data_IF_996786748839
#
_entry.id   IF_996786748839
#
_cell.length_a   1.000
_cell.length_b   1.000
_cell.length_c   1.000
_cell.angle_alpha   90.00
_cell.angle_beta   90.00
_cell.angle_gamma   90.00
#
_symmetry.space_group_name_H-M   'P 1'
#
loop_
_entity.id
_entity.type
_entity.pdbx_description
1 polymer ?
#
# COMPACT_ATOMS: atom_id res chain seq x y z
N UNK A 1 4.12 -15.78 0.12
CA UNK A 1 3.09 -16.22 0.82
C UNK A 1 2.36 -16.85 0.27
N UNK A 2 1.27 -17.70 0.87
CA UNK A 2 0.00 -18.19 -0.17
C UNK A 2 -0.66 -16.71 -1.12
N UNK A 3 -1.48 -17.76 -2.27
CA UNK A 3 -2.03 -16.41 -2.55
C UNK A 3 -1.45 -15.32 -3.68
N UNK A 4 0.25 -15.07 -3.90
CA UNK A 4 1.47 -14.48 -4.17
C UNK A 4 0.90 -14.17 -5.55
N UNK A 5 0.23 -15.31 -6.68
CA UNK A 5 0.56 -15.37 -8.00
C UNK A 5 -1.26 -14.15 -7.67
N UNK A 6 -1.74 -14.68 -7.06
CA UNK A 6 -3.12 -13.77 -7.16
C UNK A 6 -3.18 -12.30 -7.00
N UNK A 7 -2.08 -11.95 -5.93
CA UNK A 7 -1.86 -10.63 -5.34
C UNK A 7 -1.01 -9.42 -6.52
N UNK A 8 -0.16 -10.46 -7.28
CA UNK A 8 0.96 -9.98 -8.38
C UNK A 8 -0.23 -9.76 -9.84
N UNK A 9 -0.87 -10.52 -9.64
CA UNK A 9 -2.36 -10.43 -10.65
C UNK A 9 -2.91 -8.96 -10.90
N UNK A 10 -3.54 -8.71 -9.30
CA UNK A 10 -4.47 -7.82 -9.07
C UNK A 10 -3.45 -6.44 -9.07
N UNK A 11 -2.75 -6.45 -8.80
CA UNK A 11 -1.68 -5.24 -8.96
C UNK A 11 -0.71 -4.53 -9.94
N UNK A 12 -0.68 -5.84 -10.72
CA UNK A 12 -0.07 -6.10 -12.12
C UNK A 12 1.38 -5.70 -11.86
N UNK A 13 1.74 -6.17 -11.12
CA UNK A 13 3.04 -6.25 -10.61
C UNK A 13 3.97 -7.63 -10.06
N UNK A 14 5.18 -8.22 -10.99
CA UNK A 14 5.89 -9.61 -10.31
C UNK A 14 7.22 -9.11 -9.81
N UNK A 15 6.91 -9.47 -8.42
CA UNK A 15 7.93 -9.73 -7.77
C UNK A 15 9.21 -10.63 -7.31
N UNK A 16 10.37 -9.60 -7.41
CA UNK A 16 11.42 -10.57 -7.76
C UNK A 16 11.96 -11.01 -6.21
N UNK A 17 11.77 -9.91 -5.42
CA UNK A 17 12.07 -10.67 -3.81
C UNK A 17 10.66 -10.96 -3.19
N UNK A 18 9.88 -12.37 -3.26
CA UNK A 18 8.62 -12.18 -2.77
C UNK A 18 8.73 -12.04 -1.11
N UNK A 19 9.75 -11.94 -0.65
CA UNK A 19 10.25 -12.04 0.85
C UNK A 19 8.98 -10.48 1.47
N UNK A 20 9.50 -9.66 0.44
CA UNK A 20 9.26 -7.57 0.55
C UNK A 20 7.61 -8.11 0.36
N UNK A 21 6.60 -8.80 -0.46
CA UNK A 21 5.35 -8.71 -0.88
C UNK A 21 4.62 -9.75 0.64
N UNK A 22 5.23 -10.75 1.13
CA UNK A 22 5.46 -11.10 2.64
C UNK A 22 4.63 -10.48 3.62
N UNK A 23 6.30 -9.55 3.80
CA UNK A 23 6.31 -8.73 4.73
C UNK A 23 4.98 -7.49 4.77
N UNK A 24 5.10 -7.08 3.04
CA UNK A 24 3.95 -6.13 3.26
C UNK A 24 2.41 -6.73 3.75
N UNK A 25 1.81 -7.64 3.31
CA UNK A 25 0.76 -8.72 4.43
C UNK A 25 0.63 -9.00 5.67
N UNK A 26 1.98 -8.79 6.09
CA UNK A 26 2.09 -9.27 7.69
C UNK A 26 1.88 -7.85 8.73
N UNK A 27 0.91 -8.65 9.91
CA UNK A 27 0.56 -7.43 10.50
C UNK A 27 1.62 -7.64 11.81
N UNK A 28 2.11 -6.39 12.48
CA UNK A 28 2.72 -6.79 13.74
C UNK A 28 2.69 -7.79 14.58
N UNK A 29 3.86 -7.87 14.90
CA UNK A 29 3.99 -9.20 15.92
C UNK A 29 3.60 -10.81 15.70
N UNK A 30 3.46 -11.00 14.30
CA UNK A 30 3.03 -11.94 13.63
C UNK A 30 4.45 -12.96 13.56
N UNK A 31 5.70 -12.03 12.92
CA UNK A 31 7.02 -12.84 13.12
C UNK A 31 7.84 -11.98 13.66
N UNK A 32 8.76 -12.81 14.36
CA UNK A 32 9.73 -12.62 15.18
C UNK A 32 10.82 -11.97 14.59
N UNK A 33 11.54 -12.22 13.23
CA UNK A 33 11.77 -11.31 11.79
C UNK A 33 11.51 -9.79 11.36
N UNK A 34 10.08 -10.00 11.79
CA UNK A 34 9.11 -8.39 11.39
C UNK A 34 8.46 -8.04 12.37
N UNK A 35 9.16 -7.86 13.81
CA UNK A 35 8.61 -7.32 14.70
C UNK A 35 7.72 -6.17 14.64
N UNK A 36 7.86 -5.40 13.46
CA UNK A 36 6.92 -4.22 13.30
C UNK A 36 6.16 -4.36 12.58
N UNK A 37 5.66 -5.50 11.73
CA UNK A 37 5.05 -6.18 10.87
C UNK A 37 5.33 -5.40 9.26
N UNK A 38 4.15 -4.86 8.67
CA UNK A 38 4.01 -4.16 7.27
C UNK A 38 4.76 -2.73 7.53
N UNK A 39 4.70 -1.96 9.20
CA UNK A 39 4.74 -0.87 9.47
C UNK A 39 5.70 0.29 8.66
N UNK A 40 6.80 -0.60 8.49
CA UNK A 40 8.30 -0.09 8.18
C UNK A 40 8.04 0.33 6.42
N UNK A 41 7.59 -0.89 5.73
CA UNK A 41 7.27 -0.43 4.37
C UNK A 41 6.26 0.42 4.00
N UNK A 42 4.93 0.39 4.77
CA UNK A 42 3.56 1.26 5.03
C UNK A 42 4.37 2.85 5.31
N UNK A 43 5.32 3.31 5.85
CA UNK A 43 5.72 4.27 5.85
C UNK A 43 6.08 4.70 4.55
N UNK A 44 6.97 4.50 4.42
CA UNK A 44 7.54 4.46 3.05
C UNK A 44 6.21 4.56 1.52
N UNK A 45 5.68 3.91 1.88
CA UNK A 45 4.51 3.83 0.84
C UNK A 45 3.05 4.69 1.12
N UNK A 46 2.99 5.39 2.20
CA UNK A 46 2.76 6.26 2.18
C UNK A 46 2.74 7.72 1.83
N UNK A 47 3.92 7.97 1.65
CA UNK A 47 4.95 9.05 1.31
C UNK A 47 4.94 8.94 0.10
N UNK A 48 5.26 7.90 -0.98
CA UNK A 48 5.26 7.18 -2.42
C UNK A 48 3.56 7.79 -3.32
N UNK A 49 2.20 7.25 -2.35
CA UNK A 49 1.43 7.69 -2.67
C UNK A 49 1.15 8.60 -2.50
N UNK A 50 1.28 9.82 -1.30
CA UNK A 50 1.01 11.01 -1.66
C UNK A 50 1.85 11.66 -2.50
N UNK A 51 3.37 11.34 -2.99
CA UNK A 51 4.12 11.95 -3.93
C UNK A 51 3.61 11.84 -5.21
N UNK A 52 2.67 10.41 -5.58
CA UNK A 52 2.13 9.83 -6.73
C UNK A 52 0.87 10.67 -7.47
N UNK A 53 0.25 10.99 -6.34
CA UNK A 53 -1.18 12.15 -5.94
C UNK A 53 -0.48 13.30 -6.79
N UNK A 54 0.37 14.05 -5.82
CA UNK A 54 1.07 15.26 -6.15
C UNK A 54 1.44 15.91 -7.24
N UNK A 55 2.01 14.92 -8.06
CA UNK A 55 3.28 14.53 -8.92
C UNK A 55 2.29 14.73 -10.20
N UNK A 56 1.12 14.30 -10.42
CA UNK A 56 -0.32 14.54 -11.27
C UNK A 56 -0.84 15.72 -10.88
N UNK A 57 -0.91 16.09 -9.77
CA UNK A 57 -1.73 17.57 -9.56
C UNK A 57 -1.05 18.58 -9.86
N UNK A 58 0.32 18.69 -9.80
CA UNK A 58 1.46 19.99 -9.94
C UNK A 58 1.11 20.66 -11.24
N UNK A 59 0.91 20.03 -12.69
CA UNK A 59 1.09 20.30 -13.40
C UNK A 59 -0.51 21.29 -14.48
N UNK A 60 -1.01 20.42 -13.37
CA UNK A 60 -2.49 21.44 -13.67
C UNK A 60 -2.76 22.92 -13.23
N UNK A 61 -1.32 23.27 -12.54
CA UNK A 61 -1.25 24.43 -12.17
C UNK A 61 -2.83 25.13 -10.90
N UNK A 62 -3.67 23.97 -10.85
CA UNK A 62 -4.37 24.45 -9.15
C UNK A 62 -4.24 24.79 -8.12
N UNK A 63 -4.75 24.99 -6.62
CA UNK A 63 -4.55 25.51 -5.70
C UNK A 63 -4.28 24.38 -4.69
N UNK A 64 -2.71 24.83 -3.96
CA UNK A 64 -2.51 24.15 -2.60
C UNK A 64 -3.32 23.18 -2.12
N UNK A 65 -4.56 23.96 -1.99
CA UNK A 65 -5.83 23.56 -1.33
C UNK A 65 -6.73 22.63 -2.02
N UNK A 66 -6.33 22.17 -3.23
CA UNK A 66 -7.30 21.44 -3.90
C UNK A 66 -6.26 20.25 -4.20
N UNK A 67 -4.90 20.45 -4.00
CA UNK A 67 -4.15 19.39 -3.85
C UNK A 67 -3.50 18.70 -2.45
N UNK A 68 -4.08 19.11 -1.55
CA UNK A 68 -4.17 18.87 -0.07
C UNK A 68 -5.48 18.60 -0.27
N UNK A 69 -6.94 18.99 -0.52
CA UNK A 69 -7.42 17.65 -0.72
C UNK A 69 -7.72 16.38 -1.22
N UNK A 70 -7.17 16.25 -2.41
CA UNK A 70 -6.98 15.28 -3.83
C UNK A 70 -5.84 14.56 -2.50
N UNK A 71 -5.00 14.67 -1.76
CA UNK A 71 -4.19 13.73 -0.75
C UNK A 71 -5.25 13.58 0.24
N UNK A 72 -6.24 14.23 0.69
CA UNK A 72 -7.27 13.40 1.77
C UNK A 72 -8.28 12.57 1.38
N UNK A 73 -8.51 13.41 0.06
CA UNK A 73 -9.58 12.27 -0.46
C UNK A 73 -9.12 10.77 -0.38
N UNK A 74 -8.16 10.52 -1.83
CA UNK A 74 -7.29 9.71 -2.15
C UNK A 74 -6.63 8.41 -1.26
N UNK A 75 -5.99 9.38 -0.31
CA UNK A 75 -4.42 8.83 0.33
C UNK A 75 -5.57 8.79 2.07
N UNK A 76 -6.32 8.92 2.30
CA UNK A 76 -6.68 8.64 3.71
C UNK A 76 -6.81 7.16 4.06
N UNK A 77 -7.00 6.95 5.59
CA UNK A 77 -6.91 5.54 5.63
C UNK A 77 -8.38 4.93 5.58
N UNK A 78 -9.04 5.54 5.15
CA UNK A 78 -10.51 4.67 4.68
C UNK A 78 -10.67 4.68 3.10
N UNK A 79 -10.59 5.36 2.86
CA UNK A 79 -9.68 5.08 0.77
C UNK A 79 -8.86 4.23 0.95
N UNK A 80 -7.71 3.83 1.55
CA UNK A 80 -6.58 2.78 1.80
C UNK A 80 -7.40 1.82 1.89
N UNK A 81 -7.76 1.21 3.10
CA UNK A 81 -8.70 0.40 3.63
C UNK A 81 -9.77 -0.15 2.32
N UNK A 82 -10.56 0.76 2.15
CA UNK A 82 -11.38 0.14 0.52
C UNK A 82 -10.64 -0.51 -0.18
N UNK A 83 -9.96 -0.28 -1.03
CA UNK A 83 -8.95 -0.77 -2.15
C UNK A 83 -8.97 -2.09 -1.75
N UNK A 84 -8.15 -2.35 -0.54
CA UNK A 84 -7.77 -3.83 0.12
C UNK A 84 -8.92 -4.89 -0.26
N UNK A 85 -10.49 -4.25 0.55
CA UNK A 85 -11.34 -4.69 0.40
C UNK A 85 -12.59 -4.91 -0.67
N UNK A 86 -12.05 -4.60 -2.10
CA UNK A 86 -12.54 -4.14 -3.14
C UNK A 86 -12.23 -5.26 -3.55
N UNK A 87 -10.77 -4.99 -3.78
CA UNK A 87 -9.93 -6.42 -4.64
C UNK A 87 -10.09 -7.72 -4.03
N UNK A 88 -10.71 -7.69 -3.04
CA UNK A 88 -10.19 -9.21 -2.43
C UNK A 88 -9.26 -9.47 -2.21
N UNK A 89 -7.98 -8.45 -1.81
CA UNK A 89 -6.82 -8.63 -1.12
C UNK A 89 -6.84 -8.95 0.48
N UNK A 90 -8.06 -8.35 1.12
CA UNK A 90 -8.19 -8.80 2.79
C UNK A 90 -8.15 -10.44 3.11
N UNK A 91 -8.12 -11.29 2.30
CA UNK A 91 -8.24 -12.48 2.64
C UNK A 91 -6.61 -12.80 2.62
N UNK A 92 -5.43 -12.32 2.07
CA UNK A 92 -4.04 -12.16 2.05
C UNK A 92 -3.58 -11.92 3.42
N UNK A 93 -4.24 -11.20 4.18
CA UNK A 93 -3.47 -10.25 5.27
C UNK A 93 -3.16 -11.54 6.32
N UNK A 94 -2.09 -11.43 6.87
CA UNK A 94 -1.97 -11.95 8.24
C UNK A 94 -2.48 -11.25 9.16
N UNK A 95 -2.70 -11.83 10.23
CA UNK A 95 -3.39 -11.17 11.22
C UNK A 95 -2.73 -11.92 12.65
N UNK A 96 -2.29 -11.06 13.24
CA UNK A 96 -1.75 -11.57 14.75
C UNK A 96 -3.08 -11.60 15.65
N UNK A 97 -3.45 -12.83 15.81
CA UNK A 97 -4.40 -13.63 17.18
C UNK A 97 -4.54 -12.97 18.38
N UNK A 98 -3.40 -11.69 18.93
CA UNK A 98 -4.04 -10.85 19.67
C UNK A 98 -4.28 -9.68 19.33
N UNK A 99 -4.22 -9.31 18.46
CA UNK A 99 -4.79 -8.09 18.18
C UNK A 99 -6.11 -8.15 17.50
N UNK A 100 -7.10 -8.02 18.36
CA UNK A 100 -8.62 -7.96 18.16
C UNK A 100 -9.21 -6.67 17.84
N UNK A 101 -9.95 -6.42 16.47
CA UNK A 101 -10.69 -5.22 15.88
C UNK A 101 -10.46 -4.00 15.43
N UNK A 102 -10.41 -2.94 15.92
CA UNK A 102 -9.50 -1.59 15.85
C UNK A 102 -8.18 -1.83 15.21
N UNK A 103 -7.40 -2.87 15.48
CA UNK A 103 -6.55 -2.91 15.04
C UNK A 103 -6.06 -3.61 13.65
N UNK A 104 -7.26 -4.43 13.51
CA UNK A 104 -7.46 -5.01 12.00
C UNK A 104 -7.57 -3.85 10.68
N UNK A 105 -8.67 -2.46 11.34
CA UNK A 105 -8.71 -1.62 10.25
C UNK A 105 -7.67 -1.06 10.17
N UNK A 106 -6.62 -0.65 11.49
CA UNK A 106 -5.41 -0.13 10.75
C UNK A 106 -5.06 -0.54 9.75
N UNK A 107 -4.70 -1.95 10.28
CA UNK A 107 -3.70 -2.91 9.19
C UNK A 107 -3.71 -3.29 8.13
N UNK A 108 -5.33 -2.67 7.35
CA UNK A 108 -5.83 -2.68 6.19
C UNK A 108 -5.09 -1.52 5.73
N UNK A 109 -5.33 -0.59 5.97
CA UNK A 109 -4.72 0.86 5.34
C UNK A 109 -3.62 0.80 5.01
N UNK A 110 -2.88 0.21 6.07
CA UNK A 110 -1.28 0.17 6.27
C UNK A 110 -0.68 -1.19 5.34
N UNK A 111 -1.66 -1.89 5.06
CA UNK A 111 -1.53 -2.94 3.90
C UNK A 111 -1.23 -2.63 2.56
N UNK A 112 -2.33 -1.82 1.96
CA UNK A 112 -2.13 -0.90 0.71
C UNK A 112 -0.96 -0.13 0.69
N UNK A 113 -0.40 0.95 1.52
CA UNK A 113 0.75 1.62 1.83
C UNK A 113 1.99 0.63 1.82
N UNK A 114 1.86 -0.48 2.33
CA UNK A 114 3.04 -1.77 2.21
C UNK A 114 2.87 -2.49 1.54
N UNK A 115 2.36 -2.74 0.30
CA UNK A 115 2.49 -3.33 -0.65
C UNK A 115 3.20 -2.02 -1.62
N UNK A 116 2.73 -0.83 -2.03
CA UNK A 116 3.37 0.16 -2.38
C UNK A 116 4.91 0.11 -1.99
N UNK A 117 5.28 0.54 -1.03
CA UNK A 117 6.68 0.37 0.09
C UNK A 117 7.55 -0.85 -0.70
N UNK A 118 6.86 -1.97 -0.73
CA UNK A 118 7.54 -3.24 -0.99
C UNK A 118 8.16 -3.19 -2.52
N UNK A 119 6.69 -2.64 -3.99
CA UNK A 119 7.19 -2.56 -4.95
C UNK A 119 8.15 -1.46 -4.77
N UNK A 120 8.29 -0.67 -4.37
CA UNK A 120 9.74 0.44 -4.47
C UNK A 120 10.84 -0.07 -4.43
N UNK A 121 11.09 -0.80 -3.53
CA UNK A 121 12.37 -1.64 -3.08
C UNK A 121 12.33 -2.56 -3.77
N UNK A 122 11.58 -3.67 -4.44
CA UNK A 122 11.74 -4.78 -5.47
C UNK A 122 12.51 -4.19 -6.43
N UNK A 123 11.55 -2.92 -7.19
CA UNK A 123 11.89 -2.19 -8.46
C UNK A 123 13.10 -1.11 -8.66
N UNK A 124 14.20 -1.33 -7.26
CA UNK A 124 15.26 -0.74 -6.98
C UNK A 124 15.15 0.76 -7.25
N UNK A 125 14.02 1.28 -6.80
CA UNK A 125 13.39 2.73 -6.93
C UNK A 125 13.31 3.67 -7.35
N UNK A 126 12.47 2.84 -8.81
CA UNK A 126 11.71 2.95 -9.90
C UNK A 126 10.24 3.87 -9.52
N UNK A 127 10.38 5.79 -9.70
CA UNK A 127 9.34 5.63 -9.63
C UNK A 127 8.64 5.41 -10.37
N UNK A 128 8.46 5.23 -11.74
CA UNK A 128 7.40 5.36 -12.98
C UNK A 128 6.60 4.01 -12.16
N UNK A 129 7.59 2.33 -11.95
CA UNK A 129 6.77 1.33 -12.20
C UNK A 129 6.23 1.42 -10.37
N UNK A 130 6.41 2.51 -10.08
CA UNK A 130 5.47 2.52 -8.31
C UNK A 130 4.03 3.21 -8.74
N UNK A 131 4.48 4.34 -10.13
CA UNK A 131 2.80 5.20 -10.03
C UNK A 131 2.07 4.25 -10.92
N UNK A 132 2.78 3.11 -11.74
CA UNK A 132 1.50 2.29 -12.45
C UNK A 132 0.55 1.47 -11.29
N UNK A 133 1.95 0.91 -10.47
CA UNK A 133 0.99 0.19 -9.30
C UNK A 133 0.28 1.08 -8.80
N UNK A 134 0.41 2.19 -8.35
CA UNK A 134 -0.91 3.33 -7.22
C UNK A 134 -2.20 3.25 -8.17
N UNK A 135 -1.70 3.37 -10.20
CA UNK A 135 -2.59 3.62 -10.93
C UNK A 135 -3.78 2.04 -10.65
N UNK A 136 -2.96 1.64 -10.57
CA UNK A 136 -3.82 -0.49 -10.65
C UNK A 136 -4.78 0.10 -9.32
N UNK A 137 -4.23 0.16 -8.18
CA UNK A 137 -4.66 0.17 -6.97
C UNK A 137 -5.83 1.65 -7.04
N UNK A 138 -6.25 2.12 -8.01
CA UNK A 138 -7.35 3.41 -8.71
C UNK A 138 -7.15 4.34 -7.12
N UNK A 139 -5.45 4.19 -7.03
CA UNK A 139 -5.38 6.40 -5.92
C UNK A 139 -4.64 7.11 -7.57
N UNK A 140 -5.09 7.49 -8.01
CA UNK A 140 -5.12 8.31 -9.09
C UNK A 140 -6.09 9.56 -9.27
N UNK A 141 -6.33 11.06 -9.34
CA UNK A 141 -7.21 11.77 -10.11
C UNK A 141 -8.01 11.07 -11.01
#
# INVERSE_FOLDING_TARGET
MEGQLDVERIIEYHFTNPQLLAEAFEAAGVSELHKGGNKRLALVGDALIRLAILDRWFPSGASTKEGSKLVSDLASNNALRDIVEQDGLVKFVVNNPSQKGRLQRITLASTTEAIVGAVWYDCRKDFETVRKVVDTLHISP
#
